data_IF_906558049256
#
_entry.id   IF_906558049256
#
_cell.length_a   1.000
_cell.length_b   1.000
_cell.length_c   1.000
_cell.angle_alpha   90.00
_cell.angle_beta   90.00
_cell.angle_gamma   90.00
#
_symmetry.space_group_name_H-M   'P 1'
#
loop_
_entity.id
_entity.type
_entity.pdbx_description
1 polymer ?
#
# COMPACT_ATOMS: atom_id res chain seq x y z
N UNK A 1 -2.78 -5.48 -41.87
CA UNK A 1 -1.61 -6.40 -41.39
C UNK A 1 -1.71 -6.46 -40.22
N UNK A 2 -1.48 -6.98 -38.81
CA UNK A 2 -1.95 -6.99 -37.67
C UNK A 2 -1.35 -6.11 -36.85
N UNK A 3 -1.81 -5.35 -35.54
CA UNK A 3 -1.00 -5.07 -34.86
C UNK A 3 -0.44 -5.64 -33.59
N UNK A 4 0.55 -6.46 -33.79
CA UNK A 4 1.07 -6.26 -32.57
C UNK A 4 1.54 -5.98 -31.46
N UNK A 5 0.52 -5.96 -30.66
CA UNK A 5 0.24 -5.38 -29.25
C UNK A 5 0.15 -7.11 -28.34
N UNK A 6 1.17 -8.16 -28.21
CA UNK A 6 1.69 -8.74 -27.51
C UNK A 6 1.98 -8.15 -26.00
N UNK A 7 1.16 -7.21 -25.28
CA UNK A 7 1.30 -7.29 -23.77
C UNK A 7 1.02 -8.55 -23.54
N UNK A 8 1.92 -9.67 -23.02
CA UNK A 8 2.35 -10.49 -22.20
C UNK A 8 1.10 -9.81 -20.54
N UNK A 9 0.49 -9.88 -20.54
CA UNK A 9 -0.70 -9.73 -19.16
C UNK A 9 -0.37 -11.49 -18.93
N UNK A 10 0.40 -11.53 -18.16
CA UNK A 10 0.50 -12.93 -17.51
C UNK A 10 -0.53 -13.71 -16.89
N UNK A 11 -1.14 -14.78 -17.38
CA UNK A 11 -2.35 -15.20 -17.51
C UNK A 11 -2.10 -15.29 -15.56
N UNK A 12 -3.74 -14.95 -15.14
CA UNK A 12 -3.98 -15.09 -13.79
C UNK A 12 -3.65 -16.75 -13.30
N UNK A 13 -2.26 -16.91 -12.49
CA UNK A 13 -2.16 -18.09 -12.00
C UNK A 13 -0.54 -17.41 -10.74
N UNK A 14 -0.88 -18.10 -9.36
CA UNK A 14 0.14 -17.60 -8.35
C UNK A 14 1.49 -18.13 -8.69
N UNK A 15 2.01 -17.11 -9.25
CA UNK A 15 3.57 -17.36 -9.63
C UNK A 15 4.17 -17.30 -8.16
N UNK A 16 4.98 -17.83 -7.69
CA UNK A 16 5.70 -17.92 -6.35
C UNK A 16 7.00 -16.96 -6.34
N UNK A 17 7.57 -16.35 -8.00
CA UNK A 17 8.44 -15.35 -8.43
C UNK A 17 8.62 -14.79 -8.65
N UNK A 18 7.31 -14.23 -9.41
CA UNK A 18 6.75 -13.00 -9.83
C UNK A 18 6.04 -12.10 -8.62
N UNK A 19 6.44 -10.68 -8.64
CA UNK A 19 5.22 -10.34 -7.72
C UNK A 19 4.10 -9.95 -8.27
N UNK A 20 2.57 -9.70 -7.91
CA UNK A 20 1.77 -9.45 -8.36
C UNK A 20 1.98 -7.63 -9.04
N UNK A 21 1.27 -8.00 -9.92
CA UNK A 21 1.31 -6.54 -10.54
C UNK A 21 0.36 -5.47 -10.43
N UNK A 22 0.35 -4.68 -10.41
CA UNK A 22 -0.34 -3.85 -10.23
C UNK A 22 -1.10 -2.72 -11.46
N UNK A 23 -2.11 -3.02 -11.69
CA UNK A 23 -2.74 -2.20 -13.21
C UNK A 23 -3.73 -1.10 -12.48
N UNK A 24 -3.71 -0.87 -11.94
CA UNK A 24 -4.87 0.64 -11.02
C UNK A 24 -5.89 0.35 -10.62
N UNK A 25 -6.54 -0.99 -10.43
CA UNK A 25 -7.88 -1.79 -10.00
C UNK A 25 -7.09 -2.61 -8.96
N UNK A 26 -8.76 -2.17 -8.07
CA UNK A 26 -8.93 -3.05 -6.95
C UNK A 26 -7.67 -3.48 -6.04
N UNK A 27 -7.32 -2.12 -5.53
CA UNK A 27 -5.56 -1.91 -4.57
C UNK A 27 -6.14 -2.79 -3.35
N UNK A 28 -7.17 -2.82 -2.44
CA UNK A 28 -6.92 -3.62 -1.84
C UNK A 28 -7.09 -5.04 -1.89
N UNK A 29 -7.45 -5.64 -2.79
CA UNK A 29 -7.05 -7.02 -3.38
C UNK A 29 -5.50 -7.33 -3.43
N UNK A 30 -4.92 -6.46 -4.50
CA UNK A 30 -3.71 -6.51 -4.48
C UNK A 30 -2.62 -6.09 -3.57
N UNK A 31 -3.32 -5.07 -2.38
CA UNK A 31 -2.30 -5.12 -1.31
C UNK A 31 -2.22 -5.97 -0.47
N UNK A 32 -3.89 -7.22 -0.14
CA UNK A 32 -3.39 -8.57 0.23
C UNK A 32 -2.76 -9.30 -0.24
N UNK A 33 -3.00 -9.54 -1.90
CA UNK A 33 -1.59 -10.67 -2.19
C UNK A 33 -0.32 -9.76 -2.15
N UNK A 34 -0.01 -8.94 -2.62
CA UNK A 34 1.20 -7.89 -2.55
C UNK A 34 2.18 -8.28 -1.21
N UNK A 35 1.48 -8.41 -0.04
CA UNK A 35 1.32 -8.65 1.57
C UNK A 35 2.21 -9.86 1.58
N UNK A 36 1.10 -11.08 1.15
CA UNK A 36 1.28 -11.94 1.12
C UNK A 36 2.30 -12.78 0.48
N UNK A 37 2.91 -12.37 -1.18
CA UNK A 37 4.05 -12.69 -1.62
C UNK A 37 4.93 -11.94 -0.80
N UNK A 38 5.08 -10.81 -0.48
CA UNK A 38 6.47 -10.16 0.55
C UNK A 38 6.84 -10.93 1.49
N UNK A 39 5.53 -11.68 2.29
CA UNK A 39 5.82 -12.67 3.39
C UNK A 39 6.33 -14.17 3.10
N UNK A 40 6.09 -14.40 1.98
CA UNK A 40 6.51 -16.01 1.19
C UNK A 40 7.80 -15.59 1.20
N UNK A 41 8.14 -14.60 0.41
CA UNK A 41 9.69 -14.70 0.30
C UNK A 41 10.21 -14.40 1.32
N UNK A 42 10.30 -14.30 1.97
CA UNK A 42 10.98 -13.90 3.50
C UNK A 42 9.91 -12.41 4.19
N UNK A 43 9.33 -13.46 5.49
CA UNK A 43 8.94 -13.10 6.49
C UNK A 43 9.28 -11.06 6.51
N UNK A 44 10.78 -10.70 6.70
CA UNK A 44 11.30 -9.72 7.12
C UNK A 44 11.18 -8.77 5.80
N UNK A 45 10.59 -8.97 4.90
CA UNK A 45 10.40 -7.98 3.90
C UNK A 45 9.38 -7.42 3.98
N UNK A 46 8.08 -7.73 4.19
CA UNK A 46 7.16 -7.25 4.84
C UNK A 46 7.38 -5.95 5.99
N UNK A 47 8.14 -6.51 6.93
CA UNK A 47 8.86 -5.57 8.17
C UNK A 47 9.65 -4.04 7.52
N UNK A 48 10.13 -4.43 6.46
CA UNK A 48 11.03 -3.25 5.94
C UNK A 48 10.07 -2.59 5.25
N UNK A 49 9.07 -2.87 4.24
CA UNK A 49 8.24 -2.45 2.99
C UNK A 49 7.48 -1.82 4.53
N UNK A 50 7.22 -2.08 5.53
CA UNK A 50 5.98 -0.90 6.12
C UNK A 50 6.84 -0.37 7.20
N UNK A 51 7.95 -0.28 8.25
CA UNK A 51 8.83 0.18 9.14
C UNK A 51 9.53 0.63 8.62
N UNK A 52 10.13 1.29 7.26
CA UNK A 52 11.44 1.67 6.66
C UNK A 52 12.74 0.45 6.25
N UNK A 53 13.64 0.90 5.76
CA UNK A 53 15.11 0.33 5.89
C UNK A 53 15.67 0.60 6.82
N UNK A 54 15.88 -0.77 7.15
CA UNK A 54 16.98 -0.97 8.48
C UNK A 54 18.41 -0.53 8.06
N UNK A 55 19.04 0.15 8.84
CA UNK A 55 20.68 0.29 8.66
C UNK A 55 21.53 0.02 9.25
N UNK A 56 22.94 -0.73 9.33
CA UNK A 56 23.60 -1.06 10.46
C UNK A 56 23.99 -0.33 11.47
N UNK A 57 23.41 -0.79 12.47
CA UNK A 57 23.97 0.63 13.75
C UNK A 57 25.57 -0.69 14.06
N UNK A 58 25.71 0.27 14.74
CA UNK A 58 26.78 -0.08 16.62
C UNK A 58 26.44 0.94 18.19
N UNK A 59 26.49 0.16 18.92
CA UNK A 59 26.86 0.68 20.09
C UNK A 59 27.75 0.64 21.37
N UNK A 60 28.47 1.82 21.34
CA UNK A 60 29.41 2.21 22.04
C UNK A 60 29.09 2.94 23.47
N UNK A 61 29.40 2.72 24.19
CA UNK A 61 28.95 3.07 25.95
C UNK A 61 27.86 3.52 25.86
N UNK A 62 26.92 2.63 25.67
CA UNK A 62 25.12 3.04 25.60
C UNK A 62 25.08 3.75 24.27
N UNK A 63 25.91 4.56 23.39
CA UNK A 63 25.74 5.37 22.36
C UNK A 63 25.26 4.48 21.18
N UNK A 64 23.94 4.98 20.79
CA UNK A 64 23.49 3.66 19.23
C UNK A 64 24.22 4.75 17.70
N UNK A 65 24.90 4.80 16.88
CA UNK A 65 25.76 5.27 15.87
C UNK A 65 25.87 4.45 14.65
N UNK A 66 25.52 4.97 13.06
CA UNK A 66 25.60 3.98 12.04
C UNK A 66 27.24 3.65 11.88
N UNK A 67 27.29 1.91 12.07
CA UNK A 67 28.16 1.31 11.66
C UNK A 67 28.65 2.11 10.38
N UNK A 68 30.09 2.03 10.46
CA UNK A 68 30.68 2.02 8.71
C UNK A 68 30.92 1.08 8.39
N UNK A 69 30.95 1.32 7.02
CA UNK A 69 31.05 -0.12 6.43
C UNK A 69 32.31 -1.04 6.32
N UNK A 70 33.22 -0.85 6.58
CA UNK A 70 34.47 -1.18 6.69
C UNK A 70 34.24 -2.54 7.69
N UNK A 71 33.05 -2.20 8.80
CA UNK A 71 32.71 -2.77 9.95
C UNK A 71 31.79 -3.83 9.98
N UNK A 72 31.26 -3.87 8.47
CA UNK A 72 29.98 -5.03 8.53
C UNK A 72 30.48 -6.14 8.52
N UNK A 73 29.47 -6.66 9.03
CA UNK A 73 29.21 -8.71 9.10
C UNK A 73 28.44 -9.02 8.18
N UNK A 74 28.22 -9.87 7.98
CA UNK A 74 27.50 -10.61 6.89
C UNK A 74 25.86 -10.63 7.30
N UNK A 75 25.56 -10.18 8.60
CA UNK A 75 24.19 -9.93 8.81
C UNK A 75 23.73 -8.13 8.80
N UNK A 76 25.04 -7.71 9.04
CA UNK A 76 24.27 -6.22 8.15
C UNK A 76 24.50 -6.11 6.57
N UNK A 77 24.89 -6.47 6.22
CA UNK A 77 24.75 -7.16 4.54
C UNK A 77 23.63 -7.79 4.01
N UNK A 78 23.11 -8.82 4.93
CA UNK A 78 21.76 -8.82 4.58
C UNK A 78 20.24 -8.48 5.38
N UNK A 79 20.71 -7.56 5.76
CA UNK A 79 19.84 -6.56 6.24
C UNK A 79 20.14 -5.43 4.93
N UNK A 80 21.16 -4.90 4.31
CA UNK A 80 20.97 -4.12 3.28
C UNK A 80 20.45 -4.40 2.07
N UNK A 81 20.54 -6.19 1.89
CA UNK A 81 20.21 -6.94 1.01
C UNK A 81 19.00 -6.84 1.14
N UNK A 82 17.82 -7.21 2.22
CA UNK A 82 16.68 -7.19 2.61
C UNK A 82 15.98 -5.67 1.80
N UNK A 83 16.12 -4.63 2.33
CA UNK A 83 16.35 -3.32 1.91
C UNK A 83 16.07 -3.27 -0.03
N UNK A 84 17.54 -3.69 -0.38
CA UNK A 84 17.17 -3.40 -1.54
C UNK A 84 16.61 -4.76 -2.46
N UNK A 85 16.22 -6.07 -1.81
CA UNK A 85 14.81 -6.47 -2.16
C UNK A 85 13.76 -6.02 -2.17
N UNK A 86 13.36 -5.56 -1.14
CA UNK A 86 11.64 -5.20 -1.32
C UNK A 86 12.03 -4.08 -2.00
N UNK A 87 13.17 -2.99 -1.79
CA UNK A 87 12.36 -2.05 -3.49
C UNK A 87 12.37 -2.41 -4.66
N UNK A 88 12.91 -3.41 -5.05
CA UNK A 88 13.04 -4.42 -6.19
C UNK A 88 11.61 -4.97 -6.38
N UNK A 89 10.95 -5.36 -5.56
CA UNK A 89 9.75 -6.31 -5.52
C UNK A 89 8.34 -5.61 -5.96
N UNK A 90 8.74 -4.24 -4.77
CA UNK A 90 7.84 -3.20 -4.79
C UNK A 90 7.67 -2.61 -6.40
N UNK A 91 9.10 -2.01 -7.23
CA UNK A 91 8.95 -1.64 -8.38
C UNK A 91 8.85 -2.50 -9.52
N UNK A 92 9.15 -3.70 -9.42
CA UNK A 92 8.68 -4.97 -10.47
C UNK A 92 7.06 -4.94 -10.50
N UNK A 93 6.16 -4.93 -9.32
CA UNK A 93 4.76 -5.16 -9.01
C UNK A 93 3.89 -3.42 -9.62
N UNK A 94 4.69 -2.45 -9.90
CA UNK A 94 3.74 -0.89 -10.23
C UNK A 94 4.49 -0.66 -11.94
N UNK A 95 3.45 0.15 -12.48
CA UNK A 95 3.27 -0.08 -13.74
C UNK A 95 4.18 1.04 -13.84
N UNK A 96 4.95 1.69 -14.90
CA UNK A 96 5.85 2.78 -15.51
C UNK A 96 5.15 3.83 -15.59
N UNK A 97 3.55 4.00 -15.29
CA UNK A 97 2.67 5.07 -15.12
C UNK A 97 2.82 5.62 -13.93
N UNK A 98 2.59 4.79 -12.29
CA UNK A 98 3.11 5.07 -11.29
C UNK A 98 4.29 5.85 -11.11
N UNK A 99 5.34 5.17 -12.11
CA UNK A 99 6.80 5.49 -11.64
C UNK A 99 6.90 7.13 -11.78
N UNK A 100 6.30 7.63 -12.37
CA UNK A 100 6.32 9.08 -12.73
C UNK A 100 6.24 10.28 -11.66
N UNK A 101 5.99 9.71 -10.24
CA UNK A 101 6.08 10.49 -9.56
C UNK A 101 7.11 10.48 -8.40
N UNK A 102 7.96 10.92 -7.96
CA UNK A 102 8.91 11.09 -7.49
C UNK A 102 10.14 10.21 -7.60
N UNK A 103 11.43 10.60 -7.18
CA UNK A 103 12.49 9.54 -6.76
C UNK A 103 12.18 8.72 -5.70
N UNK A 104 11.87 7.34 -5.13
CA UNK A 104 11.28 7.14 -4.11
C UNK A 104 12.85 6.09 -3.83
N UNK A 105 12.87 7.30 -2.35
CA UNK A 105 14.06 7.32 -2.18
C UNK A 105 14.33 5.54 -0.99
N UNK A 106 13.29 5.02 -0.53
CA UNK A 106 13.18 4.00 0.05
C UNK A 106 11.71 3.20 -0.51
N UNK A 107 12.00 2.06 -0.02
CA UNK A 107 10.83 0.99 -0.31
C UNK A 107 9.21 1.35 0.52
N UNK A 108 9.53 1.90 1.71
CA UNK A 108 8.39 2.50 2.39
C UNK A 108 7.56 3.69 1.78
N UNK A 109 8.44 4.60 1.42
CA UNK A 109 8.11 5.48 0.71
C UNK A 109 7.24 5.25 -0.59
N UNK A 110 7.85 4.21 -1.26
CA UNK A 110 7.06 3.69 -2.74
C UNK A 110 5.51 3.01 -1.79
N UNK A 111 5.51 2.44 -0.97
CA UNK A 111 4.84 1.77 -0.34
C UNK A 111 3.62 2.54 -0.03
N UNK A 112 4.06 4.14 0.94
CA UNK A 112 2.91 4.72 1.44
C UNK A 112 2.49 5.57 0.63
N UNK A 113 3.33 5.93 -0.34
CA UNK A 113 2.29 6.76 -1.80
C UNK A 113 1.66 5.49 -2.40
N UNK A 114 1.91 4.74 -2.72
CA UNK A 114 0.98 3.39 -3.07
C UNK A 114 -0.55 3.39 -2.00
N UNK A 115 -0.48 3.34 -0.99
CA UNK A 115 -1.42 3.28 0.11
C UNK A 115 -2.20 4.60 -0.05
N UNK A 116 -1.53 6.12 -0.07
CA UNK A 116 -2.50 7.08 -0.16
C UNK A 116 -2.68 7.73 -1.57
N UNK A 117 -2.23 6.98 -2.41
CA UNK A 117 -2.76 7.69 -4.29
C UNK A 117 -4.34 6.74 -3.84
N UNK A 118 -4.53 5.06 -3.24
CA UNK A 118 -5.61 4.24 -3.55
C UNK A 118 -6.63 4.23 -2.47
N UNK A 119 -5.91 4.69 -1.60
CA UNK A 119 -6.93 4.23 0.21
C UNK A 119 -7.24 5.86 0.36
N UNK A 120 -6.81 6.79 -0.05
CA UNK A 120 -6.44 8.14 0.56
C UNK A 120 -5.74 8.21 1.72
N UNK A 121 -5.10 9.77 2.66
CA UNK A 121 -4.32 9.81 3.38
C UNK A 121 -5.35 9.11 4.26
N UNK A 122 -5.30 9.02 5.85
CA UNK A 122 -5.85 8.84 6.99
C UNK A 122 -6.88 10.09 7.37
N UNK A 123 -6.56 11.59 6.92
CA UNK A 123 -7.09 12.97 7.36
C UNK A 123 -8.16 12.61 6.38
N UNK A 124 -7.96 12.11 4.95
CA UNK A 124 -9.51 11.68 4.06
C UNK A 124 -10.42 10.87 4.28
N UNK A 125 -9.94 9.47 5.19
CA UNK A 125 -10.59 9.00 5.56
C UNK A 125 -11.19 9.31 7.05
N UNK A 126 -10.18 10.49 7.78
CA UNK A 126 -11.05 10.44 9.23
C UNK A 126 -12.32 11.78 8.72
N UNK A 127 -11.88 12.50 7.79
CA UNK A 127 -12.34 13.79 7.21
C UNK A 127 -13.99 13.12 6.91
N UNK A 128 -13.70 12.29 6.07
CA UNK A 128 -15.08 11.10 5.02
C UNK A 128 -16.32 10.81 6.32
N UNK A 129 -15.36 10.09 7.22
CA UNK A 129 -16.07 9.91 8.78
C UNK A 129 -16.76 10.58 9.28
N UNK A 130 -15.58 11.95 9.88
CA UNK A 130 -17.09 12.37 10.45
C UNK A 130 -18.00 13.60 9.59
N UNK A 131 -17.99 13.96 8.00
CA UNK A 131 -19.26 13.87 7.29
C UNK A 131 -20.31 13.01 7.31
N UNK A 132 -19.82 11.81 7.19
CA UNK A 132 -20.87 10.51 7.25
C UNK A 132 -21.68 10.39 8.67
N UNK A 133 -20.87 10.52 9.98
CA UNK A 133 -21.36 10.26 11.02
C UNK A 133 -22.06 11.87 11.55
N UNK A 134 -21.71 12.81 11.32
CA UNK A 134 -22.36 14.12 11.12
C UNK A 134 -23.44 14.36 10.10
N UNK A 135 -23.72 13.79 8.80
CA UNK A 135 -24.78 13.52 8.55
C UNK A 135 -26.09 12.54 8.64
N UNK A 136 -25.34 11.03 9.34
CA UNK A 136 -26.29 10.49 10.28
C UNK A 136 -26.57 10.87 11.52
N UNK A 137 -26.18 11.80 12.11
CA UNK A 137 -26.48 12.26 13.15
C UNK A 137 -27.43 13.56 13.13
N UNK A 138 -27.42 14.31 12.16
CA UNK A 138 -28.44 15.29 11.21
C UNK A 138 -29.69 14.65 10.71
N UNK A 139 -30.04 13.23 10.40
CA UNK A 139 -30.61 13.01 9.55
C UNK A 139 -31.86 13.19 9.90
N UNK A 140 -32.75 13.75 9.25
CA UNK A 140 -34.15 13.63 9.44
C UNK A 140 -34.94 13.82 8.21
N UNK A 141 -36.22 13.13 7.95
CA UNK A 141 -36.82 12.90 6.86
C UNK A 141 -37.49 14.62 6.37
N UNK A 142 -37.34 14.41 5.13
CA UNK A 142 -37.83 16.12 4.73
C UNK A 142 -39.16 16.02 4.09
N UNK A 143 -39.82 17.55 4.86
CA UNK A 143 -41.46 17.57 4.34
C UNK A 143 -41.91 17.20 3.27
N UNK A 144 -41.34 16.77 2.07
CA UNK A 144 -41.72 16.69 0.68
C UNK A 144 -41.27 15.20 0.10
N UNK A 145 -40.51 14.69 0.92
CA UNK A 145 -39.93 13.02 1.31
C UNK A 145 -40.30 12.18 1.38
N UNK A 146 -40.87 10.94 0.31
CA UNK A 146 -41.23 9.88 0.70
C UNK A 146 -41.04 8.69 1.71
N UNK A 147 -41.17 8.13 2.62
CA UNK A 147 -40.82 7.69 3.40
C UNK A 147 -39.41 6.08 2.77
N UNK A 148 -39.58 5.89 1.53
CA UNK A 148 -38.92 5.17 0.71
C UNK A 148 -37.82 5.74 0.52
N UNK A 149 -37.68 7.22 0.02
CA UNK A 149 -36.82 7.62 -0.79
C UNK A 149 -35.81 8.37 1.03
N UNK A 150 -36.49 8.08 1.90
CA UNK A 150 -35.75 8.60 3.08
C UNK A 150 -35.15 7.51 3.93
N UNK A 151 -35.87 6.40 3.66
CA UNK A 151 -35.45 4.60 4.00
C UNK A 151 -34.01 4.51 2.76
N UNK A 152 -33.94 5.04 1.63
CA UNK A 152 -32.97 4.93 1.01
C UNK A 152 -31.47 5.64 1.28
N UNK A 153 -31.34 6.53 1.73
CA UNK A 153 -30.65 7.98 1.81
C UNK A 153 -30.27 7.02 3.14
N UNK A 154 -31.23 6.94 4.21
CA UNK A 154 -30.23 6.12 5.26
C UNK A 154 -29.53 5.36 5.12
N UNK A 155 -29.95 4.10 4.15
CA UNK A 155 -29.27 3.15 4.17
C UNK A 155 -28.43 3.62 3.31
N UNK A 156 -28.38 4.50 2.35
CA UNK A 156 -27.01 5.08 1.86
C UNK A 156 -26.10 5.34 3.14
N UNK A 157 -26.21 6.10 3.51
CA UNK A 157 -25.27 6.81 5.22
C UNK A 157 -24.56 5.61 5.50
N UNK A 158 -25.46 4.64 6.18
CA UNK A 158 -24.98 3.41 7.10
C UNK A 158 -24.31 2.56 6.35
N UNK A 159 -24.71 2.21 4.50
CA UNK A 159 -23.80 1.33 3.80
C UNK A 159 -22.58 2.10 3.37
N UNK A 160 -22.11 3.51 2.96
CA UNK A 160 -20.76 3.94 3.30
C UNK A 160 -20.58 4.11 4.56
N UNK A 161 -20.96 4.18 5.27
CA UNK A 161 -19.86 4.06 6.78
C UNK A 161 -19.14 2.32 6.64
N UNK A 162 -19.91 1.46 6.66
CA UNK A 162 -20.21 -0.06 6.50
C UNK A 162 -18.55 0.14 5.56
N UNK A 163 -18.52 0.44 4.59
CA UNK A 163 -17.47 0.78 3.68
C UNK A 163 -16.36 1.13 3.45
N UNK A 164 -16.14 2.02 5.00
CA UNK A 164 -14.76 3.08 5.07
C UNK A 164 -13.55 2.06 5.79
#
# INVERSE_FOLDING_TARGET
>A
MANQKNLNIGLEGSSITRPPFFDGNNYSFWKTRMTIFLQSLDYQLWHVVVNGPRMPTRTIEGVVSPKPENEYNDNDFRMLQLNSKAKHVLFCAVGPNEFNRISYDSEKEMWDLLEVTNEGTNQVKESKISMLVHEYELFMMHDNESISDMFTRFTTIINSLKNL
#
